data_IF_797605537677
#
_entry.id   IF_797605537677
#
_cell.length_a   1.000
_cell.length_b   1.000
_cell.length_c   1.000
_cell.angle_alpha   90.00
_cell.angle_beta   90.00
_cell.angle_gamma   90.00
#
_symmetry.space_group_name_H-M   'P 1'
#
loop_
_entity.id
_entity.type
_entity.pdbx_description
1 polymer ?
#
# COMPACT_ATOMS: atom_id res chain seq x y z
N UNK A 1 -15.36 -5.05 -26.68
CA UNK A 1 -14.37 -5.28 -26.55
C UNK A 1 -14.80 -6.36 -25.53
N UNK A 2 -13.55 -6.93 -25.30
CA UNK A 2 -14.13 -8.27 -24.39
C UNK A 2 -13.65 -7.64 -23.06
N UNK A 3 -14.23 -8.08 -22.24
CA UNK A 3 -13.74 -8.14 -20.62
C UNK A 3 -13.50 -9.40 -19.95
N UNK A 4 -11.56 -9.03 -19.58
CA UNK A 4 -10.91 -10.25 -19.14
C UNK A 4 -11.62 -10.52 -17.56
N UNK A 5 -11.48 -11.32 -17.03
CA UNK A 5 -11.10 -11.14 -15.61
C UNK A 5 -9.91 -12.13 -14.93
N UNK A 6 -8.99 -11.47 -14.10
CA UNK A 6 -7.74 -11.56 -13.66
C UNK A 6 -7.91 -11.76 -12.46
N UNK A 7 -7.07 -12.71 -12.03
CA UNK A 7 -6.88 -13.13 -10.35
C UNK A 7 -5.75 -12.43 -9.89
N UNK A 8 -6.35 -11.55 -8.85
CA UNK A 8 -5.04 -10.96 -8.49
C UNK A 8 -5.39 -10.92 -6.87
N UNK A 9 -3.86 -10.40 -6.31
CA UNK A 9 -3.94 -10.35 -4.58
C UNK A 9 -4.08 -8.53 -4.36
N UNK A 10 -4.59 -8.19 -3.27
CA UNK A 10 -4.40 -7.01 -2.69
C UNK A 10 -3.40 -6.76 -1.55
N UNK A 11 -2.89 -5.83 -2.12
CA UNK A 11 -1.87 -5.06 -0.89
C UNK A 11 -2.93 -3.74 -0.28
N UNK A 12 -2.87 -3.54 0.45
CA UNK A 12 -3.50 -2.00 1.50
C UNK A 12 -2.72 -2.01 2.50
N UNK A 13 -2.16 -0.43 2.32
CA UNK A 13 -1.08 -0.04 3.25
C UNK A 13 -2.02 1.48 4.25
N UNK A 14 -2.18 1.28 5.41
CA UNK A 14 -2.56 2.50 6.14
C UNK A 14 -1.35 3.30 6.47
N UNK A 15 -1.22 4.63 6.33
CA UNK A 15 0.05 6.18 6.53
C UNK A 15 -0.34 6.70 7.31
N UNK A 16 0.09 6.73 8.66
CA UNK A 16 0.07 8.17 9.40
C UNK A 16 0.50 9.28 8.76
N UNK A 17 -0.72 10.09 8.79
CA UNK A 17 -0.28 11.23 7.84
C UNK A 17 -0.50 12.52 9.23
N UNK A 18 -0.04 13.59 8.80
CA UNK A 18 -0.51 15.27 9.75
C UNK A 18 -1.80 15.75 9.26
N UNK A 19 -2.30 16.11 10.16
CA UNK A 19 -3.72 17.29 10.11
C UNK A 19 -3.45 18.22 8.50
N UNK A 20 -2.53 18.60 8.66
CA UNK A 20 -2.34 19.41 7.68
C UNK A 20 -2.31 19.10 6.06
N UNK A 21 -1.64 18.07 5.78
CA UNK A 21 -1.56 16.55 4.58
C UNK A 21 -2.59 16.24 4.66
N UNK A 22 -3.66 15.78 5.13
CA UNK A 22 -4.73 15.49 5.56
C UNK A 22 -5.74 16.27 4.66
N UNK A 23 -5.68 17.51 5.55
CA UNK A 23 -6.92 18.94 5.10
C UNK A 23 -6.54 18.95 3.35
N UNK A 24 -5.10 19.29 3.50
CA UNK A 24 -4.89 19.35 1.58
C UNK A 24 -5.06 18.49 0.86
N UNK A 25 -5.46 16.95 0.81
CA UNK A 25 -6.11 16.48 0.14
C UNK A 25 -7.65 16.23 0.07
N UNK A 26 -8.12 16.31 1.17
CA UNK A 26 -9.46 16.58 1.58
C UNK A 26 -9.92 17.44 0.34
N UNK A 27 -8.91 18.56 0.74
CA UNK A 27 -9.31 19.73 -0.47
C UNK A 27 -8.91 19.31 -2.31
N UNK A 28 -8.82 17.94 -2.66
CA UNK A 28 -8.22 17.95 -4.11
C UNK A 28 -7.04 18.09 -4.38
N UNK A 29 -6.13 18.25 -3.20
CA UNK A 29 -4.59 18.84 -3.59
C UNK A 29 -4.15 17.77 -3.88
N UNK A 30 -3.79 16.99 -4.97
CA UNK A 30 -3.23 15.88 -5.43
C UNK A 30 -1.91 16.36 -4.89
N UNK A 31 -1.27 17.13 -5.29
CA UNK A 31 0.53 17.52 -4.76
C UNK A 31 0.71 17.26 -3.56
N UNK A 32 -0.59 17.86 -2.51
CA UNK A 32 0.18 17.24 -1.25
C UNK A 32 0.19 15.83 -0.96
N UNK A 33 -0.10 14.73 -1.62
CA UNK A 33 0.87 13.83 -1.56
C UNK A 33 2.05 13.47 -1.75
N UNK A 34 2.53 14.13 -2.63
CA UNK A 34 3.99 14.39 -3.60
C UNK A 34 4.92 15.38 -2.83
N UNK A 35 4.06 15.84 -1.67
CA UNK A 35 5.06 16.89 -0.88
C UNK A 35 4.61 16.66 0.71
N UNK A 36 4.72 15.31 0.92
CA UNK A 36 4.76 14.83 2.41
C UNK A 36 5.71 13.78 1.94
N UNK A 37 6.61 13.82 2.61
CA UNK A 37 8.16 13.23 2.69
C UNK A 37 7.99 11.80 2.87
N UNK A 38 6.88 11.56 3.92
CA UNK A 38 6.63 9.81 4.79
C UNK A 38 5.63 9.23 2.90
N UNK A 39 4.80 9.55 2.81
CA UNK A 39 4.09 9.40 1.48
C UNK A 39 4.68 9.42 0.28
N UNK A 40 5.98 10.38 0.03
CA UNK A 40 6.88 9.90 -1.36
C UNK A 40 7.48 9.15 -1.19
N UNK A 41 8.14 8.95 0.03
CA UNK A 41 8.95 8.03 0.00
C UNK A 41 8.00 5.93 0.30
N UNK A 42 6.79 6.18 0.76
CA UNK A 42 5.89 4.87 0.64
C UNK A 42 6.14 5.03 -1.08
N UNK A 43 5.20 6.04 -1.59
CA UNK A 43 5.23 5.59 -3.03
C UNK A 43 6.48 5.29 -4.00
N UNK A 44 7.62 5.93 -3.89
CA UNK A 44 8.94 5.51 -4.15
C UNK A 44 9.47 3.88 -3.62
N UNK A 45 9.37 3.63 -2.48
CA UNK A 45 9.45 2.37 -2.41
C UNK A 45 8.80 1.10 -3.14
N UNK A 46 7.27 1.56 -3.42
CA UNK A 46 6.24 0.60 -3.81
C UNK A 46 6.75 0.55 -5.81
N UNK A 47 7.64 2.06 -6.50
CA UNK A 47 8.22 2.11 -7.72
C UNK A 47 9.11 0.67 -7.60
N UNK A 48 9.66 0.14 -6.33
CA UNK A 48 11.09 -0.11 -6.90
C UNK A 48 10.43 -1.65 -7.11
N UNK A 49 9.29 -2.34 -6.97
CA UNK A 49 8.29 -3.35 -6.73
C UNK A 49 7.97 -3.79 -7.91
N UNK A 50 8.04 -3.37 -9.34
CA UNK A 50 7.50 -3.48 -10.77
C UNK A 50 6.04 -4.71 -10.84
N UNK A 51 6.48 -5.56 -10.04
CA UNK A 51 5.28 -6.70 -9.92
C UNK A 51 3.88 -6.09 -9.30
N UNK A 52 4.12 -4.69 -8.52
CA UNK A 52 2.89 -4.34 -7.43
C UNK A 52 2.31 -2.98 -8.81
N UNK A 53 1.08 -3.26 -8.68
CA UNK A 53 0.55 -2.25 -9.83
C UNK A 53 0.80 -2.51 -11.36
N UNK A 54 1.10 -3.69 -11.70
CA UNK A 54 1.43 -3.75 -12.99
C UNK A 54 0.41 -4.56 -13.87
N UNK A 55 -0.79 -3.50 -14.89
CA UNK A 55 -2.12 -3.68 -15.80
C UNK A 55 -1.18 -3.87 -16.84
N UNK A 56 0.08 -4.55 -17.34
CA UNK A 56 -0.03 -4.10 -18.41
C UNK A 56 1.05 -3.29 -18.97
N UNK A 57 0.56 -2.43 -19.94
CA UNK A 57 0.99 -1.27 -20.39
C UNK A 57 0.75 -0.02 -19.45
N UNK A 58 -0.33 0.07 -18.29
CA UNK A 58 -0.49 0.65 -17.12
C UNK A 58 0.90 0.08 -16.05
N UNK A 59 1.64 1.22 -15.55
CA UNK A 59 2.41 0.49 -13.98
C UNK A 59 2.04 1.42 -12.93
N UNK A 60 2.53 0.93 -12.11
CA UNK A 60 2.48 1.44 -10.46
C UNK A 60 1.00 2.20 -10.40
N UNK A 61 -0.03 0.81 -10.78
CA UNK A 61 -1.21 1.24 -10.56
C UNK A 61 -1.94 1.55 -9.08
N UNK A 62 -2.11 2.59 -8.87
CA UNK A 62 -2.88 2.29 -7.19
C UNK A 62 -4.07 3.20 -7.24
N UNK A 63 -5.38 2.32 -6.34
CA UNK A 63 -5.80 4.28 -5.80
C UNK A 63 -5.61 4.33 -4.03
N UNK A 64 -5.86 5.56 -4.25
CA UNK A 64 -5.41 6.00 -2.75
C UNK A 64 -6.88 6.40 -2.43
N UNK A 65 -6.93 6.64 -0.86
CA UNK A 65 -7.98 7.41 -0.04
C UNK A 65 -7.42 7.96 1.00
N UNK A 66 -8.48 8.85 2.24
CA UNK A 66 -7.70 9.39 3.02
C UNK A 66 -9.14 8.97 4.20
N UNK A 67 -8.33 8.63 5.65
CA UNK A 67 -9.41 8.44 6.68
C UNK A 67 -9.13 8.71 7.95
N UNK A 68 -9.60 8.22 9.14
CA UNK A 68 -9.12 8.48 10.32
C UNK A 68 -8.76 6.45 10.81
N UNK A 69 -7.56 6.61 11.78
CA UNK A 69 -7.99 4.96 12.29
C UNK A 69 -7.54 5.19 13.68
N UNK A 70 -8.98 4.19 14.48
CA UNK A 70 -8.79 4.72 15.95
C UNK A 70 -8.41 3.49 16.39
N UNK A 71 -7.63 3.82 17.67
CA UNK A 71 -6.70 2.67 18.30
C UNK A 71 -6.84 3.21 19.64
N UNK A 72 -6.14 1.94 20.44
CA UNK A 72 -6.08 2.52 22.10
C UNK A 72 -4.51 1.75 22.88
N UNK A 73 -3.55 2.42 22.88
CA UNK A 73 -2.63 1.48 23.55
C UNK A 73 -2.48 1.03 24.59
N UNK A 74 -1.89 -0.65 24.50
CA UNK A 74 -1.99 -0.94 25.77
C UNK A 74 -0.65 -0.55 26.91
N UNK A 75 -0.17 -0.99 27.70
CA UNK A 75 0.76 -0.88 28.76
C UNK A 75 1.73 -1.71 28.38
N UNK A 76 2.86 -1.27 27.89
CA UNK A 76 4.37 -1.54 27.08
C UNK A 76 4.37 -0.91 25.49
N UNK A 77 3.01 -0.23 24.92
CA UNK A 77 3.16 0.14 23.79
C UNK A 77 3.73 1.66 23.93
N UNK A 78 5.09 1.97 22.99
CA UNK A 78 5.64 2.77 22.46
C UNK A 78 5.01 3.84 20.86
N UNK A 79 3.80 4.55 21.64
CA UNK A 79 3.01 5.12 20.22
C UNK A 79 3.86 5.92 19.56
N UNK A 80 3.98 6.03 18.47
CA UNK A 80 4.33 7.47 17.51
C UNK A 80 3.23 8.28 18.24
N UNK A 81 2.27 8.33 17.99
CA UNK A 81 1.15 8.61 18.24
C UNK A 81 -0.39 8.16 19.56
N UNK A 82 -0.75 9.23 20.22
CA UNK A 82 -1.69 8.42 21.13
C UNK A 82 -0.81 8.92 22.79
N UNK A 83 -1.79 8.00 23.53
CA UNK A 83 -1.34 7.89 24.87
C UNK A 83 -1.70 6.13 25.68
N UNK A 84 -0.94 5.46 26.10
CA UNK A 84 -1.13 4.63 27.22
C UNK A 84 -2.60 5.07 27.65
N UNK A 85 -3.95 3.99 27.53
CA UNK A 85 -4.88 3.94 28.39
C UNK A 85 -6.04 5.40 27.27
N UNK A 86 -5.49 5.93 26.59
CA UNK A 86 -6.60 6.65 25.49
C UNK A 86 -6.49 5.92 24.27
N UNK A 87 -8.12 6.55 23.90
CA UNK A 87 -8.42 6.44 22.53
C UNK A 87 -7.83 7.59 22.01
N UNK A 88 -7.31 6.84 20.74
CA UNK A 88 -6.93 7.94 19.75
C UNK A 88 -7.73 7.72 18.59
N UNK A 89 -7.50 9.18 17.66
CA UNK A 89 -8.05 8.73 16.21
C UNK A 89 -6.49 9.63 15.52
N UNK A 90 -6.08 8.70 14.53
CA UNK A 90 -5.36 9.51 13.55
C UNK A 90 -5.37 9.26 12.15
N UNK A 91 -5.23 10.30 11.60
CA UNK A 91 -5.49 10.66 10.08
C UNK A 91 -4.55 10.19 9.48
N UNK A 92 -5.08 9.07 8.35
CA UNK A 92 -4.36 8.13 7.79
C UNK A 92 -4.67 8.40 6.02
N UNK A 93 -3.50 7.86 5.64
CA UNK A 93 -3.36 7.96 4.12
C UNK A 93 -3.93 6.50 3.46
N UNK A 94 -4.75 6.00 3.04
CA UNK A 94 -5.04 4.54 2.45
C UNK A 94 -3.97 4.28 1.16
N UNK A 95 -3.22 3.49 1.16
CA UNK A 95 -2.69 3.04 -0.54
C UNK A 95 -3.67 1.82 -0.66
N UNK A 96 -3.75 1.58 -1.67
CA UNK A 96 -4.22 0.30 -2.36
C UNK A 96 -3.37 -0.09 -3.67
N UNK A 97 -2.40 -1.28 -3.64
CA UNK A 97 -2.76 -2.03 -5.24
C UNK A 97 -2.84 -3.03 -5.43
N UNK A 98 -2.74 -3.70 -6.46
CA UNK A 98 -2.94 -5.34 -6.83
C UNK A 98 -1.85 -5.82 -7.31
N UNK A 99 -1.67 -6.77 -7.57
CA UNK A 99 -0.32 -8.01 -7.51
C UNK A 99 -1.02 -9.46 -8.32
N UNK A 100 -0.31 -10.08 -9.32
CA UNK A 100 -0.77 -11.59 -9.70
C UNK A 100 -0.91 -12.11 -8.70
N UNK A 101 -1.89 -12.87 -8.52
CA UNK A 101 -2.22 -13.74 -7.47
C UNK A 101 -1.35 -14.96 -7.41
N UNK A 102 -0.23 -15.40 -8.92
CA UNK A 102 1.07 -16.01 -8.49
C UNK A 102 2.27 -15.61 -8.86
N UNK A 103 2.38 -14.32 -7.57
CA UNK A 103 3.46 -13.42 -7.81
C UNK A 103 4.10 -14.33 -6.45
N UNK A 104 5.35 -14.43 -6.61
CA UNK A 104 6.06 -15.46 -5.54
C UNK A 104 6.13 -15.10 -4.12
N UNK A 105 5.58 -15.95 -2.80
CA UNK A 105 5.85 -15.20 -1.77
C UNK A 105 6.89 -14.73 -1.39
N UNK A 106 7.73 -14.99 -1.55
CA UNK A 106 9.70 -14.55 -1.68
C UNK A 106 9.83 -13.23 -1.77
N UNK A 107 8.70 -12.61 -3.41
CA UNK A 107 9.01 -11.25 -3.50
C UNK A 107 8.50 -10.60 -2.53
N UNK A 108 6.74 -10.97 -2.40
CA UNK A 108 5.83 -9.99 -1.38
C UNK A 108 6.47 -10.04 -0.50
N UNK A 109 7.21 -11.31 0.20
CA UNK A 109 7.92 -10.53 1.74
C UNK A 109 8.83 -9.81 1.43
N UNK A 110 9.87 -9.82 0.51
CA UNK A 110 10.56 -8.82 0.56
C UNK A 110 9.62 -7.34 0.32
N UNK A 111 8.89 -7.40 -0.42
CA UNK A 111 8.02 -5.65 -0.68
C UNK A 111 8.01 -5.30 0.70
N UNK A 112 6.86 -6.32 1.55
CA UNK A 112 6.48 -5.89 2.92
C UNK A 112 7.53 -5.49 4.04
N UNK A 113 8.60 -6.41 3.57
CA UNK A 113 9.87 -6.28 4.73
C UNK A 113 10.28 -4.73 4.62
N UNK A 114 10.63 -4.23 3.42
CA UNK A 114 11.20 -2.85 2.84
C UNK A 114 9.24 -1.97 3.38
N UNK A 115 8.66 -1.80 3.18
CA UNK A 115 7.48 -1.44 3.55
C UNK A 115 7.46 -1.29 4.75
N UNK A 116 7.53 -2.49 5.66
CA UNK A 116 7.40 -2.26 7.24
C UNK A 116 8.59 -1.09 7.83
N UNK A 117 9.56 -1.26 6.90
CA UNK A 117 11.16 -0.44 7.42
C UNK A 117 11.20 0.69 7.39
N UNK A 118 10.39 1.03 6.60
CA UNK A 118 10.32 3.07 6.33
C UNK A 118 8.77 3.47 6.95
N UNK A 119 8.09 2.32 7.70
CA UNK A 119 6.44 2.74 8.83
C UNK A 119 6.50 3.52 9.14
N UNK A 120 5.96 4.32 9.49
CA UNK A 120 5.78 5.53 10.93
C UNK A 120 5.54 5.06 11.64
N UNK A 121 4.90 3.66 11.92
CA UNK A 121 4.52 3.25 13.39
C UNK A 121 5.83 2.35 13.43
N UNK A 122 5.61 1.80 14.47
CA UNK A 122 6.44 0.45 15.10
C UNK A 122 5.68 -0.54 14.43
N UNK A 123 4.28 -0.82 14.50
CA UNK A 123 3.79 -2.14 14.09
C UNK A 123 2.70 -1.83 12.94
N UNK A 124 3.27 -1.57 12.10
CA UNK A 124 2.16 -1.34 10.64
C UNK A 124 1.28 -2.55 10.33
N UNK A 125 -0.13 -2.46 9.94
CA UNK A 125 -0.70 -3.40 9.94
C UNK A 125 -1.48 -3.36 8.50
N UNK A 126 -0.44 -4.06 7.90
CA UNK A 126 -1.06 -4.12 6.04
C UNK A 126 -1.65 -4.92 5.46
N UNK A 127 -2.62 -4.75 5.01
CA UNK A 127 -3.93 -6.15 4.45
C UNK A 127 -2.99 -6.52 3.43
N UNK A 128 -3.28 -7.96 2.98
CA UNK A 128 -2.93 -8.93 1.71
C UNK A 128 -4.03 -9.68 1.79
N UNK A 129 -4.52 -9.58 0.78
CA UNK A 129 -6.28 -10.71 0.56
C UNK A 129 -5.72 -12.14 -0.32
N UNK A 130 -6.20 -13.02 0.14
CA UNK A 130 -6.39 -13.97 -1.12
C UNK A 130 -7.11 -13.39 -2.54
N UNK A 131 -7.10 -14.64 -3.00
CA UNK A 131 -7.38 -13.85 -4.59
C UNK A 131 -8.47 -13.30 -4.39
N UNK A 132 -8.65 -12.51 -5.85
CA UNK A 132 -10.00 -11.93 -6.04
C UNK A 132 -10.10 -11.82 -7.42
N UNK A 133 -10.94 -11.74 -8.46
CA UNK A 133 -11.33 -11.45 -9.77
C UNK A 133 -11.03 -9.77 -9.74
N UNK A 134 -10.39 -9.16 -10.72
CA UNK A 134 -10.50 -7.95 -11.27
C UNK A 134 -10.10 -7.95 -12.99
N UNK A 135 -11.25 -7.29 -13.27
CA UNK A 135 -11.64 -6.54 -14.63
C UNK A 135 -10.30 -5.83 -15.36
N UNK A 136 -9.28 -6.18 -16.02
CA UNK A 136 -8.48 -5.41 -16.58
C UNK A 136 -7.17 -6.59 -17.64
N UNK A 137 -6.17 -5.43 -17.98
CA UNK A 137 -5.33 -6.62 -18.94
C UNK A 137 -4.17 -6.82 -18.13
N UNK A 138 -3.42 -7.98 -17.34
CA UNK A 138 -2.18 -8.80 -16.85
C UNK A 138 -1.15 -8.77 -17.31
N UNK A 139 -0.32 -8.44 -17.35
CA UNK A 139 0.63 -9.47 -17.57
C UNK A 139 1.31 -10.58 -17.56
N UNK A 140 1.32 -11.73 -18.20
CA UNK A 140 1.64 -12.79 -17.56
C UNK A 140 3.06 -12.97 -17.64
N UNK A 141 3.54 -13.23 -16.80
CA UNK A 141 5.49 -13.94 -16.67
C UNK A 141 5.30 -14.94 -17.44
N UNK A 142 5.83 -15.20 -18.40
CA UNK A 142 5.85 -16.21 -19.19
C UNK A 142 7.33 -16.83 -18.85
N UNK A 143 6.93 -18.65 -18.26
CA UNK A 143 8.40 -19.15 -17.60
C UNK A 143 9.45 -19.17 -18.77
N UNK A 144 10.50 -18.03 -17.92
CA UNK A 144 12.09 -18.51 -18.97
C UNK A 144 12.16 -19.28 -18.93
N UNK A 145 12.46 -20.02 -20.28
CA UNK A 145 13.45 -21.25 -20.73
C UNK A 145 14.87 -20.94 -20.14
N UNK A 146 14.49 -22.15 -19.48
CA UNK A 146 16.43 -22.62 -18.97
C UNK A 146 16.71 -22.76 -20.24
N UNK A 147 18.65 -21.84 -20.39
CA UNK A 147 18.82 -21.92 -21.38
C UNK A 147 19.87 -23.35 -21.13
N UNK A 148 19.46 -23.93 -22.31
CA UNK A 148 20.05 -25.83 -22.26
C UNK A 148 21.18 -25.83 -22.08
#
# INVERSE_FOLDING_TARGET
>A
MSVHLNSVRKLRVHWPISAETFGRIAAGDANAVQQDPGLAELLHTVEQHPDLGDFGNYKNVFESGIGFEGFSCGEGASPTLGRVGEQTLSPTFVFTTYFDATLDEAVLERAMQELVAIHPWELPVIEVTGPVSVAGSLRRKTPSAAAS
#
